data_IF_338384322914
#
_entry.id   IF_338384322914
#
_cell.length_a   1.000
_cell.length_b   1.000
_cell.length_c   1.000
_cell.angle_alpha   90.00
_cell.angle_beta   90.00
_cell.angle_gamma   90.00
#
_symmetry.space_group_name_H-M   'P 1'
#
loop_
_entity.id
_entity.type
_entity.pdbx_description
1 polymer ?
#
# COMPACT_ATOMS: atom_id res chain seq x y z
N UNK A 1 1.65 -6.96 -10.19
CA UNK A 1 2.59 -6.52 -11.37
C UNK A 1 3.38 -7.41 -11.35
N UNK A 2 3.97 -8.51 -11.23
CA UNK A 2 4.41 -9.83 -11.80
C UNK A 2 3.79 -10.56 -12.68
N UNK A 3 3.10 -11.17 -12.43
CA UNK A 3 1.70 -11.34 -13.24
C UNK A 3 0.94 -10.56 -13.94
N UNK A 4 1.11 -9.38 -13.89
CA UNK A 4 0.73 -8.54 -15.37
C UNK A 4 1.96 -8.35 -16.21
N UNK A 5 3.23 -8.33 -15.87
CA UNK A 5 4.07 -8.91 -16.57
C UNK A 5 3.88 -9.98 -17.75
N UNK A 6 3.88 -11.10 -16.84
CA UNK A 6 3.97 -12.42 -17.30
C UNK A 6 3.06 -12.59 -18.71
N UNK A 7 1.43 -11.82 -18.22
CA UNK A 7 0.43 -11.74 -19.27
C UNK A 7 0.76 -10.79 -20.75
N UNK A 8 1.64 -9.90 -20.52
CA UNK A 8 2.20 -9.35 -21.31
C UNK A 8 3.23 -10.03 -22.26
N UNK A 9 3.95 -11.24 -21.94
CA UNK A 9 4.70 -12.19 -22.16
C UNK A 9 6.17 -11.84 -21.98
N UNK A 10 6.32 -10.83 -20.62
CA UNK A 10 7.45 -10.87 -20.15
C UNK A 10 7.75 -12.13 -19.27
N UNK A 11 9.36 -12.24 -19.35
CA UNK A 11 9.96 -13.36 -18.54
C UNK A 11 10.20 -13.13 -17.11
N UNK A 12 9.32 -13.32 -15.84
CA UNK A 12 10.04 -12.62 -14.42
C UNK A 12 10.41 -14.10 -13.55
N UNK A 13 11.44 -13.97 -12.51
CA UNK A 13 11.77 -14.81 -11.65
C UNK A 13 12.11 -13.52 -10.27
N UNK A 14 10.98 -14.22 -9.39
CA UNK A 14 11.28 -13.37 -8.00
C UNK A 14 12.41 -14.33 -7.03
N UNK A 15 13.35 -13.81 -6.58
CA UNK A 15 14.45 -14.30 -5.80
C UNK A 15 13.72 -13.36 -4.41
N UNK A 16 13.31 -14.81 -3.48
CA UNK A 16 13.23 -14.52 -2.13
C UNK A 16 13.84 -14.94 -0.83
N UNK A 17 14.32 -14.36 0.42
CA UNK A 17 15.04 -14.58 1.29
C UNK A 17 14.08 -15.05 1.86
N UNK A 18 12.80 -15.34 2.12
CA UNK A 18 11.78 -16.20 2.74
C UNK A 18 11.94 -17.57 3.24
N UNK A 19 11.57 -18.42 4.06
CA UNK A 19 11.68 -19.41 4.16
C UNK A 19 10.61 -20.09 3.31
N UNK A 20 11.16 -21.21 2.75
CA UNK A 20 10.34 -21.80 1.53
C UNK A 20 8.99 -22.62 2.53
N UNK A 21 8.19 -22.88 1.30
CA UNK A 21 7.09 -23.55 1.73
C UNK A 21 5.98 -22.45 2.57
N UNK A 22 6.53 -21.40 2.56
CA UNK A 22 5.60 -20.30 3.31
C UNK A 22 4.13 -19.94 2.26
N UNK A 23 2.84 -20.27 2.52
CA UNK A 23 1.63 -20.24 1.40
C UNK A 23 1.74 -18.92 0.63
N UNK A 24 2.22 -17.97 1.40
CA UNK A 24 2.44 -16.36 0.34
C UNK A 24 3.35 -16.43 -0.67
N UNK A 25 4.31 -17.40 -0.82
CA UNK A 25 5.20 -17.76 -2.30
C UNK A 25 4.63 -18.75 -3.05
N UNK A 26 3.64 -18.71 -3.23
CA UNK A 26 2.69 -19.74 -4.15
C UNK A 26 2.44 -18.95 -5.23
N UNK A 27 3.18 -19.16 -6.08
CA UNK A 27 2.70 -17.84 -7.39
C UNK A 27 2.64 -18.51 -8.59
N UNK A 28 1.28 -19.41 -9.02
CA UNK A 28 1.54 -19.89 -9.96
C UNK A 28 1.34 -19.50 -11.36
N UNK A 29 1.98 -18.34 -11.49
CA UNK A 29 2.25 -17.67 -12.76
C UNK A 29 3.63 -17.28 -13.05
N UNK A 30 4.61 -17.18 -11.86
CA UNK A 30 5.69 -16.44 -11.82
C UNK A 30 6.48 -17.42 -10.67
N UNK A 31 7.22 -18.28 -11.51
CA UNK A 31 8.52 -18.76 -10.32
C UNK A 31 9.46 -18.01 -9.14
N UNK A 32 9.30 -18.61 -8.50
CA UNK A 32 9.70 -17.89 -7.08
C UNK A 32 11.25 -19.03 -6.11
N UNK A 33 12.06 -18.08 -6.87
CA UNK A 33 13.23 -19.07 -6.36
C UNK A 33 13.09 -18.28 -4.45
N UNK A 34 12.95 -19.66 -3.37
CA UNK A 34 13.16 -19.10 -2.09
C UNK A 34 14.18 -19.72 -1.63
N UNK A 35 15.25 -18.95 -1.52
CA UNK A 35 17.10 -18.50 -1.35
C UNK A 35 17.11 -19.00 0.20
N UNK A 36 17.32 -20.51 0.60
CA UNK A 36 17.96 -20.64 1.56
C UNK A 36 18.81 -20.15 2.62
N UNK A 37 18.23 -19.24 3.62
CA UNK A 37 19.32 -18.55 4.77
C UNK A 37 20.24 -19.79 5.27
N UNK A 38 21.12 -19.26 5.40
CA UNK A 38 22.62 -19.52 6.07
C UNK A 38 22.44 -18.57 7.17
N UNK A 39 23.25 -19.05 8.19
CA UNK A 39 23.45 -18.44 9.58
C UNK A 39 24.08 -17.34 9.50
N UNK A 40 25.23 -17.26 8.32
CA UNK A 40 25.73 -15.87 7.92
C UNK A 40 24.48 -14.59 7.64
N UNK A 41 23.32 -15.26 6.78
CA UNK A 41 22.39 -14.38 5.74
C UNK A 41 21.73 -13.32 7.14
N UNK A 42 21.88 -13.93 8.76
CA UNK A 42 21.22 -12.94 9.62
C UNK A 42 21.77 -11.70 9.55
N UNK A 43 22.98 -11.74 9.24
CA UNK A 43 24.26 -10.21 9.20
C UNK A 43 24.09 -9.98 7.85
N UNK A 44 23.91 -10.78 6.46
CA UNK A 44 24.36 -10.10 5.50
C UNK A 44 23.87 -11.04 4.53
N UNK A 45 22.60 -10.86 3.15
CA UNK A 45 22.47 -11.58 2.88
C UNK A 45 23.27 -12.20 1.63
N UNK A 46 24.49 -13.23 2.26
CA UNK A 46 25.47 -13.37 0.86
C UNK A 46 24.96 -14.80 0.32
N UNK A 47 23.78 -15.38 0.74
CA UNK A 47 23.39 -16.24 -0.51
C UNK A 47 22.14 -15.50 -1.64
N UNK A 48 21.56 -14.59 -0.89
CA UNK A 48 21.14 -13.09 -2.41
C UNK A 48 22.32 -13.08 -3.49
N UNK A 49 23.08 -12.62 -2.92
CA UNK A 49 24.60 -12.05 -3.22
C UNK A 49 25.21 -12.54 -3.96
N UNK A 50 25.33 -14.31 -4.09
CA UNK A 50 26.08 -15.11 -4.96
C UNK A 50 24.79 -15.46 -6.08
N UNK A 51 23.73 -15.54 -5.67
CA UNK A 51 22.29 -15.98 -6.56
C UNK A 51 22.83 -14.77 -7.42
N UNK A 52 21.92 -13.65 -7.41
CA UNK A 52 22.03 -12.63 -8.63
C UNK A 52 23.42 -12.29 -9.10
N UNK A 53 24.84 -12.14 -8.48
CA UNK A 53 25.72 -12.24 -9.17
C UNK A 53 26.19 -13.93 -10.31
N UNK A 54 25.27 -14.77 -9.75
CA UNK A 54 25.48 -16.01 -10.60
C UNK A 54 24.58 -15.89 -12.13
N UNK A 55 23.40 -15.27 -11.35
CA UNK A 55 22.38 -14.93 -12.25
C UNK A 55 21.81 -14.32 -13.27
N UNK A 56 22.50 -12.65 -12.90
CA UNK A 56 22.23 -11.64 -13.33
C UNK A 56 22.06 -11.63 -14.88
N UNK A 57 23.13 -12.21 -15.52
CA UNK A 57 23.37 -12.01 -16.82
C UNK A 57 22.21 -12.92 -17.80
N UNK A 58 21.40 -13.46 -17.37
CA UNK A 58 19.88 -13.98 -17.77
C UNK A 58 18.45 -13.10 -17.70
N UNK A 59 19.24 -12.21 -17.22
CA UNK A 59 17.78 -10.85 -17.23
C UNK A 59 18.26 -9.44 -17.53
N UNK A 60 17.14 -9.05 -18.27
CA UNK A 60 17.59 -7.86 -18.87
C UNK A 60 17.64 -6.80 -17.99
N UNK A 61 17.20 -6.96 -16.45
CA UNK A 61 16.83 -5.77 -15.12
C UNK A 61 16.71 -6.64 -13.99
N UNK A 62 17.72 -5.93 -13.11
CA UNK A 62 17.37 -6.36 -11.63
C UNK A 62 16.30 -5.08 -10.80
N UNK A 63 15.53 -5.78 -10.33
CA UNK A 63 14.33 -4.89 -9.66
C UNK A 63 14.53 -5.01 -8.28
N UNK A 64 14.75 -4.65 -7.50
CA UNK A 64 14.78 -4.49 -5.54
C UNK A 64 13.90 -3.79 -5.45
N UNK A 65 12.48 -4.74 -4.17
CA UNK A 65 11.30 -4.25 -3.52
C UNK A 65 11.84 -4.05 -1.93
N UNK A 66 12.26 -2.64 -1.71
CA UNK A 66 12.27 -2.37 -0.12
C UNK A 66 13.92 -1.75 0.04
N UNK A 67 14.28 -1.27 1.00
CA UNK A 67 15.51 -0.83 1.06
C UNK A 67 16.29 -1.25 2.23
N UNK A 68 15.57 -1.71 2.96
CA UNK A 68 16.23 -1.93 4.31
C UNK A 68 16.70 -3.56 4.53
N UNK A 69 17.23 -3.82 5.50
CA UNK A 69 17.70 -5.36 5.56
C UNK A 69 18.76 -5.92 4.91
N UNK A 70 19.54 -5.15 4.42
CA UNK A 70 20.90 -5.23 3.27
C UNK A 70 20.60 -6.05 2.11
N UNK A 71 19.53 -6.46 1.78
CA UNK A 71 19.30 -7.24 0.42
C UNK A 71 19.57 -6.39 -0.99
N UNK A 72 19.11 -4.92 -0.42
CA UNK A 72 19.48 -3.97 -1.41
C UNK A 72 21.01 -3.92 -1.75
N UNK A 73 22.10 -3.41 -0.73
CA UNK A 73 23.11 -3.57 -0.71
C UNK A 73 23.60 -4.90 -1.76
N UNK A 74 23.44 -6.14 -1.08
CA UNK A 74 23.39 -7.44 -1.58
C UNK A 74 23.15 -7.48 -3.53
N UNK A 75 22.31 -7.31 -3.69
CA UNK A 75 22.03 -6.97 -4.76
C UNK A 75 22.68 -5.96 -6.08
N UNK A 76 22.92 -4.63 -5.08
CA UNK A 76 23.58 -3.90 -6.00
C UNK A 76 25.37 -4.10 -5.87
N UNK A 77 25.81 -5.02 -5.36
CA UNK A 77 27.18 -5.47 -4.98
C UNK A 77 27.15 -6.74 -6.15
N UNK A 78 26.29 -7.06 -6.34
CA UNK A 78 26.24 -8.57 -7.08
C UNK A 78 25.97 -7.43 -9.18
N UNK A 79 25.15 -6.59 -9.19
CA UNK A 79 25.18 -6.15 -10.47
C UNK A 79 26.67 -4.43 -10.39
N UNK A 80 27.18 -4.31 -10.06
CA UNK A 80 27.69 -2.96 -10.10
C UNK A 80 28.81 -3.53 -10.66
N UNK A 81 29.00 -2.80 -12.15
CA UNK A 81 30.21 -3.13 -12.96
C UNK A 81 29.61 -3.96 -13.76
N UNK A 82 28.20 -4.07 -14.20
CA UNK A 82 27.73 -5.20 -15.31
C UNK A 82 27.00 -4.32 -16.09
N UNK A 83 26.76 -5.06 -17.42
CA UNK A 83 25.87 -4.37 -18.07
C UNK A 83 24.21 -4.48 -17.84
N UNK A 84 23.83 -4.98 -16.85
CA UNK A 84 22.25 -5.46 -16.40
C UNK A 84 21.92 -3.83 -15.09
N UNK A 85 20.63 -3.58 -16.16
CA UNK A 85 20.50 -2.35 -15.07
C UNK A 85 19.77 -2.77 -13.60
N UNK A 86 19.83 -1.86 -12.83
CA UNK A 86 19.22 -1.81 -11.35
C UNK A 86 18.40 -0.92 -10.82
N UNK A 87 17.15 -1.43 -10.71
CA UNK A 87 15.74 -0.75 -10.55
C UNK A 87 15.82 -0.81 -8.29
N UNK A 88 15.16 0.52 -8.13
CA UNK A 88 15.20 0.14 -6.83
C UNK A 88 13.32 0.39 -6.99
N UNK A 89 13.15 0.23 -5.63
CA UNK A 89 11.46 0.67 -5.51
C UNK A 89 11.44 0.76 -3.60
N UNK A 90 11.36 2.05 -3.15
CA UNK A 90 11.86 2.10 -1.90
C UNK A 90 10.20 1.67 -1.39
N UNK A 91 8.88 2.04 -1.90
CA UNK A 91 7.42 2.07 -1.37
C UNK A 91 7.27 2.56 -0.14
N UNK A 92 7.79 3.61 -0.17
CA UNK A 92 7.42 4.28 1.38
C UNK A 92 8.22 4.45 2.34
N UNK A 93 9.56 3.47 2.18
CA UNK A 93 10.63 3.50 3.34
C UNK A 93 11.21 4.49 3.46
N UNK A 94 11.12 5.80 2.58
CA UNK A 94 11.89 6.84 2.72
C UNK A 94 11.26 7.87 3.30
N UNK A 95 9.95 8.05 4.11
CA UNK A 95 8.81 8.63 4.86
C UNK A 95 9.99 9.11 6.15
N UNK A 96 9.69 10.66 6.35
CA UNK A 96 10.09 11.20 7.76
C UNK A 96 9.39 11.41 8.61
N UNK A 97 8.27 10.32 8.79
CA UNK A 97 7.20 10.09 9.88
C UNK A 97 7.70 8.84 10.42
N UNK A 98 8.61 8.06 10.24
CA UNK A 98 9.15 7.07 10.90
C UNK A 98 10.39 7.73 11.41
N UNK A 99 11.61 9.28 10.85
CA UNK A 99 12.24 9.85 12.06
C UNK A 99 11.52 10.43 13.30
N UNK A 100 9.78 11.22 13.05
CA UNK A 100 9.28 11.91 14.32
C UNK A 100 8.72 10.39 15.13
N UNK A 101 8.35 9.74 14.59
CA UNK A 101 7.45 8.44 15.37
C UNK A 101 8.56 7.94 16.43
N UNK A 102 9.76 7.17 15.58
CA UNK A 102 10.84 6.26 15.84
C UNK A 102 12.25 6.36 15.93
N UNK A 103 12.11 7.54 16.41
CA UNK A 103 14.10 8.68 16.83
C UNK A 103 15.51 7.34 16.95
N UNK A 104 14.79 6.57 17.74
CA UNK A 104 15.94 6.10 18.51
C UNK A 104 16.07 4.90 16.96
N UNK A 105 14.84 4.14 16.47
CA UNK A 105 15.31 3.28 15.57
C UNK A 105 15.89 4.11 14.08
N UNK A 106 15.43 5.50 13.67
CA UNK A 106 16.18 6.18 12.88
C UNK A 106 17.62 6.38 13.11
N UNK A 107 17.96 7.11 14.09
CA UNK A 107 19.30 6.91 14.69
C UNK A 107 20.43 5.39 14.50
N UNK A 108 19.48 4.26 14.99
CA UNK A 108 20.30 3.31 14.24
C UNK A 108 20.68 3.25 12.64
N UNK A 109 19.29 3.92 11.89
CA UNK A 109 19.26 3.70 10.43
C UNK A 109 20.58 4.41 9.92
N UNK A 110 20.02 5.24 10.41
CA UNK A 110 21.43 6.49 9.83
C UNK A 110 22.89 6.28 9.88
N UNK A 111 23.29 5.44 10.96
CA UNK A 111 24.69 4.67 10.88
C UNK A 111 24.85 4.10 9.78
N UNK A 112 24.19 2.76 9.12
CA UNK A 112 23.90 2.27 7.97
C UNK A 112 23.51 3.12 6.65
N UNK A 113 23.05 4.21 7.05
CA UNK A 113 22.25 4.94 5.52
C UNK A 113 23.27 5.29 4.75
N UNK A 114 24.73 5.75 4.67
CA UNK A 114 25.56 5.92 3.67
C UNK A 114 26.64 5.17 3.12
N UNK A 115 26.26 4.23 3.59
CA UNK A 115 27.49 3.10 2.87
C UNK A 115 26.35 1.76 2.13
N UNK A 116 25.81 0.84 3.18
CA UNK A 116 24.53 0.48 2.79
C UNK A 116 23.13 1.16 1.98
N UNK A 117 22.69 2.20 2.03
CA UNK A 117 21.79 2.49 1.50
C UNK A 117 21.41 3.32 0.43
N UNK A 118 22.60 4.85 0.80
CA UNK A 118 22.17 5.49 -0.08
C UNK A 118 23.51 5.36 -1.20
N UNK A 119 24.46 4.44 -1.33
CA UNK A 119 25.52 4.42 -2.50
C UNK A 119 24.63 3.88 -3.45
N UNK A 120 23.98 2.39 -2.84
CA UNK A 120 23.04 1.80 -4.26
C UNK A 120 21.99 2.57 -4.49
N UNK A 121 21.69 3.66 -4.24
CA UNK A 121 20.56 4.47 -4.04
C UNK A 121 20.86 5.73 -5.56
N UNK A 122 22.09 5.97 -5.42
CA UNK A 122 22.99 6.89 -6.11
C UNK A 122 23.21 6.31 -7.23
N UNK A 123 23.41 4.93 -6.81
CA UNK A 123 24.06 4.30 -8.47
C UNK A 123 23.15 3.04 -9.03
N UNK A 124 21.58 4.18 -8.98
CA UNK A 124 20.59 2.71 -9.47
C UNK A 124 20.29 3.40 -10.87
N UNK A 125 20.18 2.63 -11.84
CA UNK A 125 19.73 3.65 -13.05
C UNK A 125 18.45 4.00 -12.90
N UNK A 126 17.33 3.55 -11.79
CA UNK A 126 16.27 4.06 -11.29
C UNK A 126 15.45 3.74 -9.96
N UNK A 127 15.64 5.10 -9.30
CA UNK A 127 14.51 4.68 -7.85
C UNK A 127 13.22 5.57 -8.20
N UNK A 128 12.62 4.33 -8.04
CA UNK A 128 10.97 4.42 -8.69
C UNK A 128 10.26 4.61 -7.17
N UNK A 129 9.20 5.85 -7.59
CA UNK A 129 8.42 6.42 -6.33
C UNK A 129 7.22 6.03 -6.99
N UNK A 130 5.84 5.57 -6.41
CA UNK A 130 4.41 5.08 -6.65
C UNK A 130 4.11 6.45 -6.53
N UNK A 131 4.38 7.54 -6.28
CA UNK A 131 3.73 8.36 -6.46
C UNK A 131 4.66 9.88 -6.53
N UNK A 132 3.87 11.02 -6.80
CA UNK A 132 4.50 12.14 -6.70
C UNK A 132 4.82 12.94 -5.28
N UNK A 133 4.35 13.05 -4.39
CA UNK A 133 4.50 13.25 -3.15
C UNK A 133 5.54 11.89 -1.81
N UNK A 134 5.37 10.60 -2.37
CA UNK A 134 6.38 9.85 -1.79
C UNK A 134 7.80 10.04 -2.29
N UNK A 135 8.46 10.42 -3.30
CA UNK A 135 9.44 11.19 -4.23
C UNK A 135 9.60 12.67 -3.36
N UNK A 136 8.48 13.05 -3.05
CA UNK A 136 9.25 14.67 -2.34
C UNK A 136 9.20 14.70 -0.77
N UNK A 137 8.77 13.08 -0.69
CA UNK A 137 8.94 12.90 1.21
C UNK A 137 9.99 12.57 0.88
N UNK A 138 10.24 11.58 0.08
CA UNK A 138 11.73 10.85 0.51
C UNK A 138 13.03 11.45 0.53
N UNK A 139 13.05 13.25 -0.37
CA UNK A 139 13.62 13.75 -0.42
C UNK A 139 14.18 14.40 1.29
N UNK A 140 13.08 14.52 1.83
CA UNK A 140 13.12 14.76 3.59
C UNK A 140 13.60 13.63 4.77
N UNK A 141 14.04 12.86 3.97
CA UNK A 141 14.51 11.23 4.96
C UNK A 141 15.94 11.45 5.84
N UNK A 142 17.22 11.82 4.72
CA UNK A 142 18.36 11.71 5.33
C UNK A 142 18.79 12.93 4.74
N UNK A 143 19.91 13.18 5.07
CA UNK A 143 20.79 14.69 4.96
C UNK A 143 21.66 14.46 3.65
N UNK A 144 22.10 13.25 3.21
CA UNK A 144 22.86 12.60 2.06
C UNK A 144 21.73 11.69 0.99
N UNK A 145 21.48 12.78 0.26
CA UNK A 145 20.81 11.56 -0.72
C UNK A 145 20.59 12.35 -2.06
N UNK A 146 20.61 11.41 -2.66
CA UNK A 146 20.55 11.86 -4.44
C UNK A 146 20.37 10.28 -4.75
N UNK A 147 19.83 10.46 -5.89
CA UNK A 147 19.16 9.19 -6.85
C UNK A 147 18.79 9.65 -7.71
N UNK A 148 18.40 8.49 -9.12
CA UNK A 148 18.31 8.69 -10.32
C UNK A 148 16.19 8.60 -9.96
N UNK A 149 15.88 9.65 -9.56
CA UNK A 149 14.25 9.68 -9.45
C UNK A 149 13.22 9.67 -10.44
N UNK A 150 12.39 8.71 -10.19
CA UNK A 150 11.00 8.45 -11.60
C UNK A 150 9.86 7.72 -10.95
N UNK A 151 8.69 8.67 -11.12
CA UNK A 151 7.56 8.52 -10.79
C UNK A 151 7.44 7.10 -11.41
N UNK A 152 6.83 5.86 -11.33
CA UNK A 152 6.24 5.08 -11.75
C UNK A 152 4.41 5.03 -11.44
N UNK A 153 4.02 4.75 -12.10
CA UNK A 153 2.16 4.23 -11.74
C UNK A 153 2.19 3.12 -11.20
N UNK A 154 1.69 3.05 -9.80
CA UNK A 154 1.62 1.45 -9.28
C UNK A 154 -0.43 1.47 -9.30
N UNK A 155 -0.68 -0.08 -8.94
CA UNK A 155 -1.61 -0.36 -8.77
C UNK A 155 -1.95 -1.77 -8.49
N UNK A 156 -3.31 -1.99 -8.57
CA UNK A 156 -4.31 -3.51 -8.46
C UNK A 156 -4.87 -3.78 -9.29
N UNK A 157 -5.04 -5.11 -9.42
CA UNK A 157 -6.12 -5.61 -10.53
C UNK A 157 -7.51 -5.28 -10.29
N UNK A 158 -7.48 -4.90 -8.99
CA UNK A 158 -8.89 -4.72 -9.01
C UNK A 158 -9.93 -5.62 -8.14
N UNK A 159 -11.23 -5.36 -8.12
CA UNK A 159 -12.14 -6.79 -7.87
C UNK A 159 -12.52 -7.91 -9.13
N UNK A 160 -12.01 -8.90 -8.72
CA UNK A 160 -12.38 -9.91 -9.92
C UNK A 160 -13.46 -9.36 -10.72
N UNK A 161 -13.54 -10.08 -12.16
CA UNK A 161 -14.75 -10.01 -13.22
C UNK A 161 -15.03 -11.28 -13.25
N UNK A 162 -16.00 -11.63 -12.42
CA UNK A 162 -16.95 -12.89 -11.68
C UNK A 162 -18.45 -12.40 -11.72
N UNK A 163 -19.18 -13.34 -12.40
CA UNK A 163 -20.79 -13.37 -11.74
C UNK A 163 -21.12 -13.17 -10.18
N UNK A 164 -20.02 -14.13 -9.58
CA UNK A 164 -20.11 -14.19 -7.96
C UNK A 164 -20.79 -12.96 -6.97
N UNK A 165 -22.04 -12.68 -6.51
CA UNK A 165 -22.54 -11.47 -6.16
C UNK A 165 -21.44 -11.41 -3.83
N UNK A 166 -20.44 -11.41 -4.39
CA UNK A 166 -19.69 -11.36 -3.26
C UNK A 166 -20.44 -10.41 -1.97
N UNK A 167 -21.06 -9.24 -2.23
CA UNK A 167 -21.77 -8.59 -1.02
C UNK A 167 -22.77 -9.13 -0.49
N UNK A 168 -23.82 -10.06 -1.04
CA UNK A 168 -24.38 -11.24 -0.37
C UNK A 168 -24.30 -12.22 0.02
N UNK A 169 -23.38 -12.77 -0.30
CA UNK A 169 -22.32 -13.71 0.89
C UNK A 169 -21.78 -13.20 1.90
N UNK A 170 -21.23 -11.87 1.81
CA UNK A 170 -20.83 -11.27 2.96
C UNK A 170 -21.56 -10.90 4.19
N UNK A 171 -22.76 -9.75 3.61
CA UNK A 171 -23.51 -10.16 4.32
C UNK A 171 -24.72 -10.80 4.72
N UNK A 172 -24.71 -12.31 4.29
CA UNK A 172 -25.30 -13.73 4.86
C UNK A 172 -23.96 -13.92 6.50
N UNK A 173 -22.97 -13.82 5.84
CA UNK A 173 -22.10 -14.13 6.54
C UNK A 173 -22.04 -13.38 8.13
N UNK A 174 -22.11 -11.74 7.85
CA UNK A 174 -22.19 -10.89 9.23
C UNK A 174 -23.78 -10.31 9.23
N UNK A 175 -24.72 -10.84 9.51
CA UNK A 175 -26.37 -10.43 9.34
C UNK A 175 -26.46 -8.84 10.05
N UNK A 176 -25.70 -8.95 11.51
CA UNK A 176 -25.24 -7.66 12.97
C UNK A 176 -25.61 -6.62 11.30
N UNK A 177 -25.26 -6.36 10.27
CA UNK A 177 -24.56 -5.58 9.64
C UNK A 177 -25.69 -5.20 8.40
N UNK A 178 -26.88 -6.07 8.33
CA UNK A 178 -27.83 -6.32 6.83
C UNK A 178 -28.49 -4.92 7.12
N UNK A 179 -28.63 -4.23 6.22
CA UNK A 179 -29.97 -2.87 6.58
C UNK A 179 -29.09 -1.92 6.91
N UNK A 180 -27.83 -1.89 7.57
CA UNK A 180 -27.00 -0.30 8.19
C UNK A 180 -26.73 0.35 6.81
N UNK A 181 -26.09 1.40 7.12
CA UNK A 181 -25.22 1.82 5.82
C UNK A 181 -23.51 1.88 6.56
N UNK A 182 -23.01 0.82 6.08
CA UNK A 182 -21.56 0.89 6.19
C UNK A 182 -20.39 1.46 6.04
N UNK A 183 -19.86 1.81 6.77
CA UNK A 183 -18.50 2.13 6.87
C UNK A 183 -17.32 1.35 6.92
N UNK A 184 -16.34 0.83 5.88
CA UNK A 184 -15.25 0.19 5.57
C UNK A 184 -13.97 0.89 6.11
N UNK A 185 -13.59 -0.09 7.37
CA UNK A 185 -12.10 0.49 7.44
C UNK A 185 -11.29 -1.43 7.40
N UNK A 186 -10.39 -1.11 6.11
CA UNK A 186 -9.85 -2.33 5.59
C UNK A 186 -8.64 -2.45 6.15
N UNK A 187 -7.43 -2.81 6.59
CA UNK A 187 -6.48 -3.11 6.91
C UNK A 187 -5.78 -3.82 8.39
N UNK A 188 -4.24 -3.59 8.72
CA UNK A 188 -4.11 -4.02 9.47
C UNK A 188 -4.49 -2.82 10.67
N UNK A 189 -5.00 -3.78 12.26
CA UNK A 189 -5.71 -2.11 13.28
C UNK A 189 -4.41 -2.17 14.19
N UNK A 190 -3.43 -0.87 13.35
CA UNK A 190 -2.48 -0.49 14.14
C UNK A 190 -2.35 1.31 14.03
N UNK A 191 -1.53 1.64 15.37
CA UNK A 191 -1.32 3.07 15.31
C UNK A 191 -1.72 4.13 14.04
N UNK A 192 -0.48 3.13 13.12
CA UNK A 192 -0.28 3.98 12.28
C UNK A 192 -1.60 4.28 11.35
N UNK A 193 -2.33 2.97 11.34
CA UNK A 193 -3.43 3.76 10.71
C UNK A 193 -5.11 4.34 10.92
N UNK A 194 -4.69 5.50 12.08
CA UNK A 194 -5.72 5.95 12.68
C UNK A 194 -6.94 5.08 13.35
N UNK A 195 -6.78 4.16 13.18
CA UNK A 195 -8.51 3.60 14.12
C UNK A 195 -9.14 4.31 15.06
N UNK A 196 -8.11 4.57 15.79
CA UNK A 196 -8.69 5.21 17.50
C UNK A 196 -9.53 6.58 16.90
N UNK A 197 -8.53 6.91 15.60
CA UNK A 197 -9.38 9.11 15.22
C UNK A 197 -11.04 8.13 15.09
N UNK A 198 -10.95 7.06 14.20
CA UNK A 198 -12.58 6.71 13.66
C UNK A 198 -13.67 6.58 15.06
N UNK A 199 -13.23 6.09 16.05
CA UNK A 199 -13.93 5.87 17.44
C UNK A 199 -13.95 6.84 17.85
N UNK A 200 -13.54 8.12 17.92
CA UNK A 200 -13.69 9.42 18.35
C UNK A 200 -14.77 9.91 17.63
N UNK A 201 -14.22 10.47 16.67
CA UNK A 201 -15.20 10.96 15.77
C UNK A 201 -17.00 10.21 15.62
N UNK A 202 -16.58 9.08 15.63
CA UNK A 202 -18.16 8.17 16.02
C UNK A 202 -18.84 8.72 17.21
N UNK A 203 -17.81 8.77 18.56
CA UNK A 203 -18.48 9.09 19.41
C UNK A 203 -19.04 10.51 19.62
N UNK A 204 -17.89 11.21 18.66
CA UNK A 204 -18.51 13.00 18.34
C UNK A 204 -20.10 13.03 17.92
N UNK A 205 -20.02 12.38 16.71
CA UNK A 205 -21.01 12.47 15.63
C UNK A 205 -21.95 11.23 16.20
N UNK A 206 -22.29 10.72 17.00
CA UNK A 206 -23.69 10.27 17.99
C UNK A 206 -23.71 11.47 18.83
N UNK A 207 -22.63 12.06 19.61
CA UNK A 207 -23.23 13.06 21.02
C UNK A 207 -23.94 14.26 20.02
N UNK A 208 -23.68 14.50 18.74
CA UNK A 208 -23.95 15.19 18.06
C UNK A 208 -25.82 14.65 17.56
N UNK A 209 -26.26 13.20 17.35
CA UNK A 209 -27.04 13.23 16.80
C UNK A 209 -27.07 12.65 15.37
N UNK A 210 -25.79 12.71 15.17
CA UNK A 210 -25.43 12.52 13.42
C UNK A 210 -25.00 11.53 13.04
N UNK A 211 -25.00 10.36 14.30
CA UNK A 211 -24.80 9.35 13.63
C UNK A 211 -25.36 8.00 14.54
N UNK A 212 -26.41 7.30 14.19
CA UNK A 212 -27.12 6.26 15.08
C UNK A 212 -26.66 4.93 14.51
N UNK A 213 -26.16 4.28 16.02
CA UNK A 213 -26.10 3.07 16.10
C UNK A 213 -27.09 1.95 15.41
N UNK A 214 -28.56 2.40 15.34
CA UNK A 214 -29.33 1.31 14.63
C UNK A 214 -29.29 1.09 13.27
N UNK A 215 -28.67 2.13 12.48
CA UNK A 215 -29.09 2.67 10.88
C UNK A 215 -27.79 2.81 10.22
N UNK A 216 -26.45 2.77 10.75
CA UNK A 216 -24.87 2.85 10.48
C UNK A 216 -24.20 1.74 11.61
N UNK A 217 -23.30 1.43 10.47
CA UNK A 217 -21.90 0.75 11.38
C UNK A 217 -20.51 1.02 10.37
N UNK A 218 -19.39 0.83 11.60
CA UNK A 218 -18.29 0.97 11.17
C UNK A 218 -17.94 -0.37 11.13
N UNK A 219 -17.55 -1.20 10.08
CA UNK A 219 -16.57 -2.69 9.81
C UNK A 219 -15.88 -2.77 9.54
N UNK A 220 -14.59 -3.00 11.04
CA UNK A 220 -13.32 -3.20 10.61
C UNK A 220 -13.00 -4.09 10.84
N UNK A 221 -12.16 -4.36 9.37
CA UNK A 221 -11.78 -5.91 8.89
C UNK A 221 -10.03 -5.53 8.69
N UNK A 222 -9.80 -6.95 8.93
CA UNK A 222 -8.10 -6.87 8.57
C UNK A 222 -7.47 -7.62 10.29
N UNK A 223 -6.52 -8.18 10.56
CA UNK A 223 -6.04 -8.62 11.93
C UNK A 223 -5.58 -8.04 12.84
N UNK A 224 -6.45 -7.77 13.62
CA UNK A 224 -6.69 -6.82 15.04
C UNK A 224 -6.67 -8.01 16.33
N UNK A 225 -4.79 -8.08 16.54
CA UNK A 225 -4.16 -8.65 17.49
C UNK A 225 -3.50 -8.55 18.34
N UNK A 226 -3.24 -8.22 19.41
CA UNK A 226 -2.24 -7.72 20.01
C UNK A 226 -3.11 -6.61 21.23
N UNK A 227 -2.28 -6.28 22.49
CA UNK A 227 -2.66 -5.23 23.02
C UNK A 227 -3.61 -4.07 22.12
N UNK A 228 -2.64 -3.50 21.00
CA UNK A 228 -3.45 -2.54 20.25
C UNK A 228 -5.15 -2.68 19.98
N UNK A 229 -5.37 -3.77 19.76
CA UNK A 229 -6.73 -3.92 19.37
C UNK A 229 -7.54 -3.74 20.81
N UNK A 230 -7.10 -4.53 21.62
CA UNK A 230 -7.44 -4.81 23.14
C UNK A 230 -8.22 -3.33 23.88
N UNK A 231 -6.72 -2.09 23.19
CA UNK A 231 -6.90 -0.94 23.53
C UNK A 231 -7.92 -0.66 22.63
N UNK A 232 -8.32 -0.11 21.78
CA UNK A 232 -9.52 -0.21 20.53
C UNK A 232 -10.88 -0.16 21.05
N UNK A 233 -11.03 -1.63 21.43
CA UNK A 233 -12.19 -2.36 22.43
C UNK A 233 -12.48 -1.63 23.50
N UNK A 234 -11.82 -1.59 24.52
CA UNK A 234 -11.39 -0.97 26.00
C UNK A 234 -12.55 0.91 25.58
N UNK A 235 -11.65 0.96 24.10
CA UNK A 235 -12.30 2.88 23.92
C UNK A 235 -13.37 2.55 23.53
N UNK A 236 -14.11 1.94 23.12
CA UNK A 236 -15.24 1.82 22.44
C UNK A 236 -16.24 1.65 23.43
N UNK A 237 -15.98 0.64 24.26
CA UNK A 237 -16.82 0.58 25.25
C UNK A 237 -16.98 1.87 26.31
N UNK A 238 -15.56 2.64 26.83
CA UNK A 238 -15.88 4.05 27.39
C UNK A 238 -16.37 5.22 26.59
N UNK A 239 -16.48 4.82 25.57
CA UNK A 239 -16.74 6.02 24.59
C UNK A 239 -18.34 5.68 24.08
N UNK A 240 -19.20 4.85 24.53
CA UNK A 240 -20.23 4.06 24.60
C UNK A 240 -20.55 3.92 23.24
N UNK A 241 -19.85 3.31 22.28
CA UNK A 241 -20.15 3.36 20.76
C UNK A 241 -20.09 1.69 20.31
N UNK A 242 -19.71 0.82 21.53
CA UNK A 242 -19.91 -0.56 20.89
C UNK A 242 -20.95 -0.81 19.78
N UNK A 243 -22.02 -0.59 19.71
CA UNK A 243 -22.73 -1.16 19.04
C UNK A 243 -23.15 -0.29 17.44
N UNK A 244 -21.94 0.77 17.36
CA UNK A 244 -21.91 1.23 16.17
C UNK A 244 -20.59 0.16 15.60
N UNK A 245 -20.02 -0.46 15.81
CA UNK A 245 -18.88 -1.27 15.72
C UNK A 245 -18.92 -2.65 15.13
N UNK A 246 -18.25 -3.03 13.95
CA UNK A 246 -18.63 -4.57 14.02
C UNK A 246 -17.18 -4.89 13.35
N UNK A 247 -16.30 -6.14 14.26
CA UNK A 247 -15.26 -6.39 13.80
C UNK A 247 -15.30 -7.62 12.88
N UNK A 248 -14.63 -7.95 12.01
CA UNK A 248 -14.71 -8.81 11.01
C UNK A 248 -13.47 -10.18 11.35
N UNK A 249 -12.75 -9.36 11.97
CA UNK A 249 -11.07 -10.29 11.86
C UNK A 249 -10.49 -10.07 10.43
N UNK A 250 -9.88 -10.94 10.17
CA UNK A 250 -9.14 -11.01 8.87
C UNK A 250 -10.06 -12.17 7.90
N UNK A 251 -10.20 -10.92 6.85
CA UNK A 251 -10.76 -11.40 5.68
C UNK A 251 -9.96 -11.27 4.50
N UNK A 252 -10.33 -12.42 3.89
CA UNK A 252 -9.70 -12.65 2.15
C UNK A 252 -10.38 -13.30 0.81
N UNK A 253 -10.04 -13.28 0.52
CA UNK A 253 -11.10 -13.85 -1.29
C UNK A 253 -12.35 -13.33 -1.43
N UNK A 254 -13.28 -13.95 -1.47
CA UNK A 254 -14.66 -13.07 -2.21
C UNK A 254 -15.51 -12.45 -0.41
N UNK A 255 -14.89 -13.27 0.72
CA UNK A 255 -14.95 -11.87 2.00
C UNK A 255 -14.41 -10.63 1.80
N UNK A 256 -13.55 -10.43 0.99
CA UNK A 256 -12.85 -9.05 1.19
C UNK A 256 -13.45 -8.27 -0.27
N UNK A 257 -14.19 -9.02 -1.13
CA UNK A 257 -14.17 -8.28 -2.22
C UNK A 257 -15.98 -8.03 -1.72
N UNK A 258 -16.51 -8.35 -1.16
CA UNK A 258 -18.14 -8.51 -0.36
C UNK A 258 -17.58 -7.81 0.22
N UNK A 259 -17.05 -7.01 1.78
CA UNK A 259 -17.27 -6.61 2.38
C UNK A 259 -16.80 -4.61 1.88
N UNK A 260 -15.90 -4.71 0.65
CA UNK A 260 -15.94 -3.85 -0.26
C UNK A 260 -17.44 -3.31 -1.16
N UNK A 261 -17.80 -4.52 -1.95
CA UNK A 261 -18.76 -3.95 -2.97
C UNK A 261 -20.61 -3.75 -1.79
N UNK A 262 -20.64 -4.63 -0.60
CA UNK A 262 -21.19 -4.16 0.67
C UNK A 262 -21.29 -2.67 1.08
N UNK A 263 -20.22 -2.27 1.61
CA UNK A 263 -20.02 -0.60 2.01
C UNK A 263 -20.28 0.48 1.08
N UNK A 264 -21.19 1.83 1.84
CA UNK A 264 -21.11 2.65 1.29
C UNK A 264 -19.76 3.95 1.25
N UNK A 265 -19.02 3.41 1.96
CA UNK A 265 -17.90 4.43 2.05
C UNK A 265 -16.71 3.64 2.43
N UNK A 266 -15.41 3.91 2.00
CA UNK A 266 -14.86 3.36 2.61
C UNK A 266 -13.52 4.09 3.33
N UNK A 267 -13.04 4.47 4.56
CA UNK A 267 -12.26 5.23 5.30
C UNK A 267 -10.53 4.48 5.85
N UNK A 268 -10.08 5.47 5.75
CA UNK A 268 -8.75 5.08 5.68
C UNK A 268 -8.12 6.65 6.81
N UNK A 269 -8.31 6.78 7.87
CA UNK A 269 -7.97 7.75 8.92
C UNK A 269 -5.88 8.20 9.18
N UNK A 270 -5.33 6.96 7.93
CA UNK A 270 -3.76 6.30 8.20
C UNK A 270 -2.99 8.18 8.49
N UNK A 271 -2.28 7.91 9.27
CA UNK A 271 -1.21 8.98 10.00
C UNK A 271 -0.20 8.94 9.08
N UNK A 272 0.28 7.53 8.12
CA UNK A 272 1.17 7.73 6.91
C UNK A 272 0.60 6.27 6.14
N UNK A 273 0.50 6.62 4.85
CA UNK A 273 0.02 5.55 3.68
C UNK A 273 0.74 5.83 2.61
N UNK A 274 1.66 5.10 1.90
CA UNK A 274 2.74 5.24 0.99
C UNK A 274 1.69 5.34 -0.06
N UNK A 275 1.11 3.94 -0.62
CA UNK A 275 -0.45 4.09 -1.93
C UNK A 275 -1.42 3.92 -1.26
N UNK A 276 -1.83 2.89 -0.14
CA UNK A 276 -3.02 2.52 0.28
C UNK A 276 -3.72 1.37 -0.68
N UNK A 277 -3.12 0.53 -0.80
CA UNK A 277 -4.15 -0.77 -1.80
C UNK A 277 -5.33 -1.08 -1.90
N UNK A 278 -5.68 -0.99 -0.41
CA UNK A 278 -7.25 -0.95 -0.17
C UNK A 278 -7.86 -0.01 -0.44
N UNK A 279 -7.36 1.44 -0.59
CA UNK A 279 -7.86 2.34 -1.09
C UNK A 279 -8.13 2.71 -2.67
N UNK A 280 -7.35 1.90 -3.36
CA UNK A 280 -7.09 1.71 -4.91
C UNK A 280 -8.50 0.53 -5.12
N UNK A 281 -8.45 -0.97 -3.94
CA UNK A 281 -9.54 -1.98 -4.19
C UNK A 281 -10.85 -1.43 -3.92
N UNK A 282 -11.02 -0.26 -3.39
CA UNK A 282 -12.08 0.43 -2.73
C UNK A 282 -12.55 1.13 -4.67
N UNK A 283 -12.11 1.72 -4.81
CA UNK A 283 -11.83 2.68 -6.03
C UNK A 283 -12.46 1.54 -7.05
N UNK A 284 -12.17 0.30 -7.07
CA UNK A 284 -12.24 -0.87 -8.45
C UNK A 284 -13.69 -1.26 -7.80
N UNK A 285 -14.14 -0.95 -7.09
CA UNK A 285 -15.68 -1.91 -6.07
C UNK A 285 -16.55 -0.25 -6.82
N UNK A 286 -16.02 0.71 -7.18
CA UNK A 286 -17.04 2.02 -7.33
C UNK A 286 -17.59 2.47 -5.60
N UNK A 287 -16.55 2.02 -5.23
CA UNK A 287 -16.65 2.45 -3.47
C UNK A 287 -16.10 3.99 -2.89
N UNK A 288 -16.86 5.14 -2.88
CA UNK A 288 -16.24 6.65 -2.60
C UNK A 288 -15.39 6.36 -1.24
N UNK A 289 -14.30 6.91 -1.09
CA UNK A 289 -12.89 6.79 0.12
C UNK A 289 -12.76 8.05 0.83
N UNK A 290 -13.28 8.11 2.21
CA UNK A 290 -12.82 9.22 2.60
C UNK A 290 -11.51 8.86 3.50
N UNK A 291 -10.79 9.93 3.42
CA UNK A 291 -9.37 9.98 3.86
C UNK A 291 -8.55 11.35 3.89
N UNK A 292 -7.56 10.59 4.81
CA UNK A 292 -6.50 11.77 5.50
C UNK A 292 -5.27 11.99 4.33
N UNK A 293 -4.84 13.64 4.63
CA UNK A 293 -3.84 14.26 3.77
C UNK A 293 -2.79 13.13 3.94
N UNK A 294 -2.06 12.35 5.19
CA UNK A 294 -1.23 11.69 4.80
C UNK A 294 -1.35 10.22 4.19
N UNK A 295 -2.42 10.01 3.79
CA UNK A 295 -2.31 9.22 2.02
C UNK A 295 -1.74 10.09 0.74
N UNK A 296 -0.44 9.52 0.67
CA UNK A 296 0.40 9.87 -0.36
C UNK A 296 -0.70 9.93 -1.85
N UNK A 297 -1.74 9.46 -2.20
CA UNK A 297 -2.48 9.19 -3.50
C UNK A 297 -3.58 10.31 -3.04
N UNK A 298 -3.85 10.59 -1.67
CA UNK A 298 -5.36 11.42 -1.46
C UNK A 298 -5.81 12.46 -2.27
N UNK A 299 -4.94 13.29 -2.61
CA UNK A 299 -5.18 14.12 -3.71
C UNK A 299 -5.42 14.31 -4.33
N UNK A 300 -4.95 13.27 -5.36
CA UNK A 300 -5.43 12.70 -6.73
C UNK A 300 -7.15 12.41 -6.47
N UNK A 301 -6.80 11.79 -5.71
CA UNK A 301 -8.27 11.14 -5.69
C UNK A 301 -9.59 12.17 -5.25
N UNK A 302 -9.04 13.08 -4.27
CA UNK A 302 -9.81 14.37 -4.33
C UNK A 302 -10.13 14.69 -5.46
N UNK A 303 -9.11 14.99 -5.83
CA UNK A 303 -8.88 16.13 -7.83
C UNK A 303 -9.92 15.10 -8.95
N UNK A 304 -9.76 13.83 -8.45
CA UNK A 304 -10.76 13.14 -9.39
C UNK A 304 -12.03 12.98 -8.80
N UNK A 305 -12.97 13.73 -7.79
CA UNK A 305 -13.96 13.32 -7.12
C UNK A 305 -14.18 12.64 -6.55
N UNK A 306 -13.19 11.59 -6.58
CA UNK A 306 -13.69 9.98 -5.85
C UNK A 306 -13.98 10.01 -3.93
N UNK A 307 -13.74 11.34 -3.57
CA UNK A 307 -13.39 10.94 -2.27
C UNK A 307 -13.49 12.09 -1.52
N UNK A 308 -13.39 12.35 -0.55
CA UNK A 308 -13.26 13.37 0.85
C UNK A 308 -12.15 13.47 1.17
N UNK A 309 -11.09 14.23 1.51
CA UNK A 309 -10.07 14.17 2.24
C UNK A 309 -10.15 15.47 3.29
N UNK A 310 -9.11 14.94 4.51
CA UNK A 310 -9.34 16.19 5.82
C UNK A 310 -7.88 15.84 6.80
N UNK A 311 -7.82 16.59 7.54
CA UNK A 311 -6.66 16.23 8.42
C UNK A 311 -6.81 15.18 9.44
N UNK A 312 -5.49 14.40 9.70
CA UNK A 312 -5.96 12.85 10.53
C UNK A 312 -5.74 13.32 12.40
N UNK A 313 -7.02 14.07 12.29
CA UNK A 313 -7.46 14.44 13.75
C UNK A 313 -8.53 14.23 14.20
N UNK A 314 -8.98 13.86 15.03
CA UNK A 314 -10.02 13.53 15.64
C UNK A 314 -11.31 15.02 14.79
N UNK A 315 -11.27 16.10 14.97
CA UNK A 315 -11.94 16.69 14.38
C UNK A 315 -12.05 16.75 12.70
N UNK A 316 -10.57 16.11 12.39
CA UNK A 316 -11.09 16.34 10.55
C UNK A 316 -11.77 15.30 10.56
N UNK A 317 -11.39 13.51 10.77
CA UNK A 317 -12.47 12.75 11.15
C UNK A 317 -14.15 12.96 11.09
N UNK A 318 -14.09 13.75 11.83
CA UNK A 318 -15.42 14.31 12.63
C UNK A 318 -16.28 14.95 11.24
N UNK A 319 -15.41 15.94 10.74
CA UNK A 319 -15.63 16.51 9.64
C UNK A 319 -15.85 15.71 8.12
N UNK A 320 -14.94 14.70 8.10
CA UNK A 320 -14.87 13.93 7.09
C UNK A 320 -16.23 13.35 7.18
N UNK A 321 -16.71 12.65 8.06
CA UNK A 321 -17.64 11.54 8.07
C UNK A 321 -18.62 12.57 8.44
N UNK A 322 -18.94 13.87 8.70
CA UNK A 322 -20.07 14.79 8.43
C UNK A 322 -20.35 14.75 7.42
N UNK A 323 -19.71 15.84 6.86
CA UNK A 323 -19.49 16.21 5.10
C UNK A 323 -20.23 15.06 3.95
N UNK A 324 -19.37 13.63 4.80
CA UNK A 324 -20.16 12.17 3.60
C UNK A 324 -21.90 12.13 3.98
N UNK A 325 -22.29 12.39 5.40
CA UNK A 325 -23.43 12.32 5.67
C UNK A 325 -24.56 13.17 5.31
N UNK A 326 -24.02 14.43 4.95
CA UNK A 326 -24.51 15.77 4.55
C UNK A 326 -25.31 15.42 2.87
N UNK A 327 -24.14 14.52 2.30
CA UNK A 327 -24.23 14.40 0.39
C UNK A 327 -25.71 13.83 0.72
N UNK A 328 -26.73 14.11 -0.48
CA UNK A 328 -27.89 13.59 -1.14
C UNK A 328 -27.14 12.21 -1.90
N UNK A 329 -28.13 11.41 -1.99
CA UNK A 329 -27.78 9.81 -2.81
C UNK A 329 -27.21 10.25 -4.04
N UNK A 330 -28.12 11.58 -4.95
CA UNK A 330 -27.08 12.04 -6.11
C UNK A 330 -25.78 11.96 -6.25
N UNK A 331 -25.46 13.41 -5.34
CA UNK A 331 -23.83 13.25 -5.42
C UNK A 331 -23.41 11.91 -4.56
N UNK A 332 -23.54 11.16 -3.67
CA UNK A 332 -22.69 9.86 -3.49
C UNK A 332 -22.43 9.12 -4.71
N UNK A 333 -23.94 8.82 -5.56
CA UNK A 333 -23.63 7.92 -6.86
C UNK A 333 -22.74 8.60 -7.74
N UNK A 334 -22.62 9.80 -8.07
CA UNK A 334 -22.00 10.51 -8.86
C UNK A 334 -20.29 10.31 -8.19
N UNK A 335 -20.21 10.41 -6.91
CA UNK A 335 -18.57 10.22 -6.38
C UNK A 335 -18.18 8.48 -6.53
N UNK A 336 -19.72 7.40 -6.69
CA UNK A 336 -19.02 6.21 -6.99
C UNK A 336 -18.75 6.01 -8.14
N UNK A 337 -19.08 6.58 -9.28
CA UNK A 337 -19.06 6.78 -10.34
C UNK A 337 -17.52 7.40 -11.22
N UNK A 338 -16.80 8.25 -10.21
CA UNK A 338 -15.98 9.10 -10.26
C UNK A 338 -14.59 8.13 -9.49
N UNK A 339 -15.38 7.46 -8.43
CA UNK A 339 -14.51 6.32 -7.79
C UNK A 339 -14.31 5.25 -8.98
N UNK A 340 -14.74 4.73 -9.98
CA UNK A 340 -14.34 3.73 -10.82
C UNK A 340 -14.10 4.18 -11.90
N UNK A 341 -13.90 5.12 -12.25
CA UNK A 341 -13.12 5.69 -13.28
C UNK A 341 -11.55 6.47 -12.96
N UNK A 342 -11.73 7.21 -11.43
CA UNK A 342 -10.33 7.04 -11.31
C UNK A 342 -9.22 6.23 -10.80
N UNK A 343 -10.25 4.72 -10.42
CA UNK A 343 -9.65 3.41 -10.56
C UNK A 343 -8.96 3.25 -11.87
N UNK A 344 -9.63 2.97 -13.01
CA UNK A 344 -9.60 2.54 -14.54
C UNK A 344 -8.34 3.64 -14.90
N UNK A 345 -8.62 5.10 -14.72
CA UNK A 345 -7.52 5.58 -15.59
C UNK A 345 -6.19 5.57 -14.71
N UNK A 346 -6.18 5.43 -12.83
CA UNK A 346 -4.52 5.27 -13.00
C UNK A 346 -3.88 4.52 -11.77
N UNK A 347 -5.32 3.50 -11.12
CA UNK A 347 -4.65 2.80 -10.20
C UNK A 347 -4.86 1.27 -10.81
N UNK A 348 -5.29 0.63 -12.25
CA UNK A 348 -5.23 -0.56 -12.51
C UNK A 348 -4.39 -1.00 -13.05
N UNK A 349 -4.04 -2.28 -12.82
CA UNK A 349 -2.49 -2.81 -12.67
C UNK A 349 -1.84 -2.30 -14.42
N UNK A 350 -2.36 -2.65 -15.60
CA UNK A 350 -1.65 -2.40 -16.82
C UNK A 350 -1.05 -1.27 -16.69
N UNK A 351 -2.00 -0.31 -15.88
CA UNK A 351 -1.28 1.11 -16.16
C UNK A 351 0.07 0.88 -15.37
N UNK A 352 0.05 0.17 -14.44
CA UNK A 352 1.19 0.12 -13.54
C UNK A 352 2.27 -0.19 -14.46
N UNK A 353 2.38 -1.64 -14.97
CA UNK A 353 2.77 -2.70 -15.90
C UNK A 353 3.71 -1.57 -16.84
N UNK A 354 2.81 -1.23 -17.79
CA UNK A 354 3.21 -0.20 -18.86
C UNK A 354 4.33 0.75 -18.48
N UNK A 355 3.67 1.32 -16.80
CA UNK A 355 4.65 2.66 -16.46
C UNK A 355 6.25 1.62 -16.39
N UNK A 356 6.40 0.93 -15.23
CA UNK A 356 7.25 -0.06 -15.40
C UNK A 356 8.03 -0.64 -16.11
N UNK A 357 7.29 -1.18 -17.05
CA UNK A 357 8.13 -1.82 -18.44
C UNK A 357 8.50 -0.54 -19.16
N UNK A 358 8.16 0.54 -19.43
CA UNK A 358 8.58 2.08 -19.99
C UNK A 358 10.14 2.55 -18.93
N UNK A 359 10.07 2.41 -17.60
CA UNK A 359 11.32 2.57 -17.31
C UNK A 359 12.46 1.67 -16.79
N UNK A 360 12.11 0.23 -17.05
CA UNK A 360 12.96 -1.13 -17.46
C UNK A 360 13.67 -0.38 -18.99
N UNK A 361 13.25 -0.43 -19.82
CA UNK A 361 13.48 -0.61 -21.24
C UNK A 361 14.50 1.18 -21.29
N UNK A 362 14.15 2.05 -20.71
CA UNK A 362 14.81 3.04 -20.77
C UNK A 362 16.19 3.12 -19.95
N UNK A 363 16.28 2.10 -18.69
CA UNK A 363 17.53 1.72 -18.12
C UNK A 363 18.49 1.05 -19.29
N UNK A 364 17.50 -0.09 -19.61
CA UNK A 364 18.66 -0.59 -20.52
C UNK A 364 19.08 0.41 -21.78
N UNK A 365 17.98 0.95 -22.63
CA UNK A 365 19.03 1.54 -23.39
C UNK A 365 20.04 2.97 -23.35
N UNK A 366 20.34 3.35 -21.73
CA UNK A 366 20.69 3.80 -21.57
C UNK A 366 22.42 3.33 -20.68
N UNK A 367 22.00 2.20 -20.51
CA UNK A 367 23.14 1.36 -20.29
C UNK A 367 23.78 1.01 -21.82
N UNK A 368 23.13 0.79 -22.56
CA UNK A 368 23.67 0.30 -24.20
C UNK A 368 24.36 1.26 -24.71
N UNK A 369 23.89 2.73 -24.66
CA UNK A 369 25.00 3.71 -25.21
C UNK A 369 25.76 4.08 -24.43
N UNK A 370 25.90 3.54 -22.80
CA UNK A 370 26.82 3.86 -22.14
C UNK A 370 28.35 3.37 -22.17
N UNK A 371 27.90 2.30 -23.12
CA UNK A 371 28.77 1.25 -23.32
C UNK A 371 29.71 1.57 -25.08
N UNK A 372 28.49 1.70 -25.62
CA UNK A 372 29.03 2.20 -27.48
C UNK A 372 29.66 3.51 -27.40
N UNK A 373 29.30 4.21 -26.24
CA UNK A 373 29.95 5.51 -26.46
C UNK A 373 31.32 5.40 -25.97
N UNK A 374 31.99 4.24 -25.47
CA UNK A 374 33.34 4.10 -24.86
C UNK A 374 34.29 3.81 -25.96
#
# INVERSE_FOLDING_TARGET
IAAAHHALGDTLQIASLDTPGVPYLAFPEVPVEPLRRTWIDRFFPLTLLRWVRAHHHYYDAVVVNGIWDFHLLAAYLAVRGTATPFLVFPHGMLDPWFRRRYPLKYLKKWLFWPWAMYLPLRQADAVCFTCDPERLLARQSFWLYKCHEVVVSFGTQGIPETNHDYATAFLEAHPAIAGRQRFLFLGRVAPKKGPDLLLRAIAALQAEGLWDPATMVLVLAGPASGAYATQLQRLAERLGISSSLHWTGMIQGGQKWGAFQSADAFVLPSHQENFGIAVAEALSCSIPVLLTHPVNIAADIAAAGAGLVEHDTVAGITNLLGRWLALDPPARAAMATQARRCFLERYEISNATLSVTRTIRAAIHQRQLAQTGR
#
